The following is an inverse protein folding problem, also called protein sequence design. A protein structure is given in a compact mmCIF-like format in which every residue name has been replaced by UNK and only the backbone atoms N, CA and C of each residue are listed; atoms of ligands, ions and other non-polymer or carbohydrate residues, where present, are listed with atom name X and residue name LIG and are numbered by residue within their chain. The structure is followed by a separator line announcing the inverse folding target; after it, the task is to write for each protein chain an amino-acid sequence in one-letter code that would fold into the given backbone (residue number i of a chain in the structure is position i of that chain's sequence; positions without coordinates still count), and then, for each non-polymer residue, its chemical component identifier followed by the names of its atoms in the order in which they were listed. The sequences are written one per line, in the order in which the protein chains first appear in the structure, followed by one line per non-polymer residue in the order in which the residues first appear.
data_IF_835665718721
#
_entry.id   IF_835665718721
#
_cell.length_a   1.000
_cell.length_b   1.000
_cell.length_c   1.000
_cell.angle_alpha   90.00
_cell.angle_beta   90.00
_cell.angle_gamma   90.00
#
_symmetry.space_group_name_H-M   'P 1'
#
loop_
_entity.id
_entity.type
_entity.pdbx_description
1 polymer ?
#
# COMPACT_ATOMS: atom_id res chain seq x y z
N UNK A 1 -2.90 -21.65 -0.37
CA UNK A 1 -2.84 -20.67 0.43
C UNK A 1 -3.21 -19.93 -1.41
N UNK A 2 -3.89 -18.11 -1.01
CA UNK A 2 -4.24 -16.95 -1.68
C UNK A 2 -2.57 -16.94 -2.94
N UNK A 3 -2.52 -16.16 -4.06
CA UNK A 3 -1.33 -15.75 -4.36
C UNK A 3 -1.19 -14.29 -3.99
N UNK A 4 0.36 -13.88 -3.95
CA UNK A 4 0.70 -12.94 -3.21
C UNK A 4 -0.08 -11.73 -4.50
N UNK A 5 -0.21 -10.89 -4.24
CA UNK A 5 -0.81 -9.62 -4.81
C UNK A 5 0.54 -9.04 -5.98
N UNK A 6 -0.10 -9.03 -7.19
CA UNK A 6 1.32 -8.79 -8.15
C UNK A 6 1.23 -6.99 -7.99
N UNK A 7 2.54 -6.83 -7.56
CA UNK A 7 2.84 -5.08 -7.61
C UNK A 7 3.49 -4.82 -8.63
N UNK A 8 3.48 -4.01 -9.47
CA UNK A 8 4.01 -2.96 -10.43
C UNK A 8 5.15 -1.93 -9.89
N UNK A 9 5.78 -2.73 -9.25
CA UNK A 9 7.63 -1.60 -8.27
C UNK A 9 7.78 -0.76 -9.90
N UNK A 10 8.43 0.50 -9.83
CA UNK A 10 9.60 0.74 -10.36
C UNK A 10 10.99 0.43 -9.62
N UNK A 11 12.10 0.43 -9.83
CA UNK A 11 13.25 0.14 -8.76
C UNK A 11 13.56 1.74 -7.96
N UNK A 12 14.54 0.38 -6.94
CA UNK A 12 14.52 2.23 -5.92
C UNK A 12 13.31 1.35 -5.01
N UNK A 13 13.10 0.18 -4.71
CA UNK A 13 12.44 -0.39 -3.15
C UNK A 13 12.66 -1.67 -3.05
N UNK A 14 13.28 -1.38 -1.62
CA UNK A 14 13.21 -2.55 -0.89
C UNK A 14 12.39 -2.78 -0.74
N UNK A 15 11.78 -4.58 -0.78
CA UNK A 15 10.55 -4.97 0.02
C UNK A 15 11.23 -5.85 1.51
N UNK A 16 10.87 -4.79 2.62
CA UNK A 16 11.05 -5.12 3.97
C UNK A 16 10.28 -6.27 4.51
N UNK A 17 8.60 -6.24 3.85
CA UNK A 17 8.23 -7.13 4.40
C UNK A 17 6.81 -7.65 3.38
N UNK A 18 6.81 -8.76 3.25
CA UNK A 18 5.60 -8.74 2.13
C UNK A 18 4.59 -9.93 2.65
N UNK A 19 3.41 -10.06 2.86
CA UNK A 19 2.31 -10.53 3.25
C UNK A 19 0.92 -10.13 2.54
N UNK A 20 1.05 -9.71 1.76
CA UNK A 20 0.22 -9.47 0.66
C UNK A 20 -0.19 -9.77 0.02
N UNK A 21 -1.55 -10.85 -0.05
CA UNK A 21 -2.03 -11.54 -0.82
C UNK A 21 -3.19 -10.84 -1.57
N UNK A 22 -3.55 -11.55 -2.50
CA UNK A 22 -4.89 -11.24 -3.57
C UNK A 22 -6.19 -11.81 -2.84
N UNK A 23 -6.67 -11.05 -2.20
CA UNK A 23 -8.09 -11.34 -1.43
C UNK A 23 -9.52 -10.58 -1.92
N UNK A 24 -10.08 -11.24 -3.44
CA UNK A 24 -11.01 -10.43 -3.86
C UNK A 24 -12.36 -9.96 -2.92
N UNK A 25 -13.16 -11.61 -1.76
CA UNK A 25 -14.09 -11.43 -1.43
C UNK A 25 -13.24 -12.01 0.38
N UNK A 26 -12.65 -11.00 0.98
CA UNK A 26 -12.02 -11.28 2.60
C UNK A 26 -13.54 -12.04 3.21
N UNK A 27 -14.86 -11.22 3.01
CA UNK A 27 -16.15 -12.38 3.84
C UNK A 27 -16.14 -13.61 3.62
N UNK A 28 -15.67 -14.20 2.71
CA UNK A 28 -15.78 -15.50 2.14
C UNK A 28 -14.20 -16.16 3.04
N UNK A 29 -13.50 -15.55 3.68
CA UNK A 29 -12.49 -16.42 4.35
C UNK A 29 -13.20 -16.88 5.96
N UNK A 30 -12.05 -18.21 6.19
CA UNK A 30 -12.74 -18.70 7.15
C UNK A 30 -12.20 -17.63 8.34
N UNK A 31 -11.94 -17.92 9.94
CA UNK A 31 -11.82 -17.20 10.84
C UNK A 31 -10.01 -17.16 11.01
N UNK A 32 -9.50 -18.09 11.02
CA UNK A 32 -8.20 -18.93 10.93
C UNK A 32 -7.36 -18.24 9.28
N UNK A 33 -8.03 -18.36 8.32
CA UNK A 33 -7.21 -17.89 6.94
C UNK A 33 -7.41 -16.11 7.37
N UNK A 34 -8.80 -15.81 8.03
CA UNK A 34 -8.41 -13.75 8.24
C UNK A 34 -7.36 -13.59 8.62
N UNK A 35 -7.35 -14.44 10.38
CA UNK A 35 -6.28 -14.30 11.63
C UNK A 35 -5.24 -14.28 10.62
N UNK A 36 -5.15 -15.35 9.77
CA UNK A 36 -3.10 -15.46 9.43
C UNK A 36 -3.15 -14.42 8.00
N UNK A 37 -4.09 -13.99 7.59
CA UNK A 37 -4.00 -12.71 6.23
C UNK A 37 -4.23 -12.06 6.14
N UNK A 38 -4.93 -11.18 6.73
CA UNK A 38 -5.71 -10.01 7.25
C UNK A 38 -5.12 -8.89 8.33
N UNK A 39 -3.74 -9.33 8.65
CA UNK A 39 -3.16 -8.58 10.10
C UNK A 39 -2.77 -7.21 9.54
N UNK A 40 -2.16 -6.40 10.44
CA UNK A 40 -2.17 -5.00 10.53
C UNK A 40 -0.44 -4.62 9.91
N UNK A 41 0.11 -6.06 9.47
CA UNK A 41 1.53 -5.76 8.80
C UNK A 41 1.50 -6.67 7.68
N UNK A 42 1.42 -6.22 6.35
CA UNK A 42 1.15 -6.79 5.70
C UNK A 42 1.53 -6.42 4.17
N UNK A 43 2.49 -5.33 3.75
CA UNK A 43 3.88 -5.07 3.21
C UNK A 43 4.01 -3.77 4.03
N UNK A 44 5.93 -3.84 3.71
CA UNK A 44 6.50 -2.25 4.03
C UNK A 44 7.78 -2.57 2.76
N UNK A 45 7.72 -0.99 1.92
CA UNK A 45 8.60 -0.69 1.08
C UNK A 45 9.31 0.35 1.88
N UNK A 46 10.78 0.40 1.45
CA UNK A 46 11.59 1.22 1.75
C UNK A 46 12.42 1.98 0.52
N UNK A 47 12.72 3.17 0.24
CA UNK A 47 12.86 3.72 -0.48
C UNK A 47 14.43 3.55 -0.99
N UNK A 48 15.07 3.09 -2.34
CA UNK A 48 16.74 3.05 -1.71
C UNK A 48 16.90 3.66 -3.17
N UNK A 49 18.43 3.93 -3.24
CA UNK A 49 19.17 4.39 -4.39
C UNK A 49 20.22 4.02 -4.05
N UNK A 50 20.95 3.59 -5.21
CA UNK A 50 22.74 3.55 -5.70
C UNK A 50 23.30 4.40 -5.10
N UNK A 51 24.27 3.35 -3.68
CA UNK A 51 25.38 4.31 -3.40
C UNK A 51 26.34 3.49 -3.97
N UNK A 52 27.64 4.28 -3.06
CA UNK A 52 29.08 3.79 -3.66
C UNK A 52 29.27 2.20 -3.30
N UNK A 53 28.33 2.02 -2.37
CA UNK A 53 28.56 0.68 -1.45
C UNK A 53 27.17 -0.33 -2.20
N UNK A 54 26.92 0.06 -3.06
CA UNK A 54 25.37 -1.00 -3.38
C UNK A 54 24.32 0.00 -3.34
N UNK A 55 23.07 -0.58 -2.71
CA UNK A 55 21.53 -0.24 -2.27
C UNK A 55 21.69 0.44 -1.02
N UNK A 56 21.63 1.58 -0.28
CA UNK A 56 21.30 2.00 0.22
C UNK A 56 19.77 3.10 0.73
N UNK A 57 19.38 3.10 1.70
CA UNK A 57 18.07 3.79 1.87
C UNK A 57 18.40 5.14 1.40
N UNK A 58 17.12 5.65 0.87
CA UNK A 58 17.71 7.21 0.80
C UNK A 58 17.25 7.87 2.55
N UNK A 59 18.72 8.76 2.95
CA UNK A 59 18.21 9.66 4.21
C UNK A 59 17.49 10.87 3.82
N UNK A 60 15.99 10.64 4.80
CA UNK A 60 14.87 11.18 4.71
C UNK A 60 13.77 10.90 4.13
N UNK A 61 14.12 9.45 3.13
CA UNK A 61 13.01 8.67 1.95
C UNK A 61 11.64 8.66 2.25
N UNK A 62 11.12 7.87 1.67
CA UNK A 62 9.76 7.41 1.80
C UNK A 62 9.97 5.71 2.19
N UNK A 63 8.61 5.70 3.13
CA UNK A 63 7.96 4.30 3.85
C UNK A 63 6.99 4.25 2.89
N UNK A 64 6.49 3.06 2.00
CA UNK A 64 5.23 2.66 2.36
C UNK A 64 4.63 1.49 2.74
N UNK A 65 4.11 1.53 3.91
CA UNK A 65 3.27 0.73 4.85
C UNK A 65 1.87 -0.14 4.46
N UNK A 66 1.33 -1.01 4.29
CA UNK A 66 0.43 -1.61 4.23
C UNK A 66 0.16 -2.14 5.49
N UNK A 67 -1.50 -2.48 6.06
CA UNK A 67 -2.15 -3.33 6.73
C UNK A 67 -3.68 -3.47 7.00
N UNK A 68 -4.44 -4.58 7.27
CA UNK A 68 -5.78 -4.30 7.48
C UNK A 68 -6.17 -4.39 9.00
N UNK A 69 -7.56 -3.10 8.77
CA UNK A 69 -8.24 -2.96 10.31
C UNK A 69 -9.19 -2.54 9.67
N UNK A 70 -9.89 -3.47 11.08
CA UNK A 70 -9.56 -4.17 12.39
C UNK A 70 -8.66 -5.69 11.95
N UNK A 71 -7.88 -5.66 12.47
CA UNK A 71 -7.31 -6.94 12.04
C UNK A 71 -8.49 -8.26 12.53
N UNK A 72 -8.01 -9.32 11.54
CA UNK A 72 -8.81 -10.37 11.30
C UNK A 72 -10.18 -10.11 11.19
N UNK A 73 -10.72 -8.81 11.19
CA UNK A 73 -12.36 -8.38 10.87
C UNK A 73 -12.52 -8.93 9.31
N UNK A 74 -13.42 -9.61 9.06
CA UNK A 74 -14.22 -9.59 7.68
C UNK A 74 -14.64 -8.16 6.96
N UNK A 75 -15.07 -7.42 7.53
CA UNK A 75 -15.73 -6.19 7.71
C UNK A 75 -14.68 -4.96 7.55
N UNK A 76 -13.45 -5.10 7.49
CA UNK A 76 -11.89 -4.46 7.70
C UNK A 76 -11.74 -3.83 6.44
N UNK A 77 -10.65 -2.94 6.35
CA UNK A 77 -10.19 -2.51 5.13
C UNK A 77 -8.78 -2.65 4.91
N UNK A 78 -7.99 -2.39 3.83
CA UNK A 78 -6.31 -1.94 3.65
C UNK A 78 -6.30 -0.74 3.70
N UNK A 79 -5.36 -0.71 4.90
CA UNK A 79 -4.98 1.15 4.88
C UNK A 79 -3.20 1.34 4.64
N UNK A 80 -2.91 1.66 3.68
CA UNK A 80 -2.02 2.04 2.79
C UNK A 80 -1.68 3.66 3.26
N UNK A 81 -0.45 3.70 3.67
CA UNK A 81 -0.01 4.89 4.90
C UNK A 81 1.84 4.78 3.47
N UNK A 82 1.75 6.30 3.11
CA UNK A 82 3.06 6.95 2.64
C UNK A 82 3.74 7.33 3.95
N UNK A 83 4.57 7.56 4.18
CA UNK A 83 5.80 8.32 5.03
C UNK A 83 6.55 9.30 4.73
N UNK A 84 7.02 9.59 5.45
CA UNK A 84 8.53 10.26 4.51
C UNK A 84 9.33 11.01 5.87
N UNK A 85 10.42 10.66 5.80
CA UNK A 85 11.68 11.16 6.64
C UNK A 85 11.29 10.15 8.17
N UNK A 86 10.85 9.35 8.06
CA UNK A 86 10.65 8.66 9.42
C UNK A 86 9.29 8.23 9.75
N UNK A 87 8.33 7.69 10.75
CA UNK A 87 7.37 6.92 10.88
C UNK A 87 6.73 7.82 11.22
N UNK A 88 6.59 8.79 12.17
CA UNK A 88 6.20 10.10 12.59
C UNK A 88 5.18 10.54 11.53
N UNK A 89 6.34 10.94 10.48
CA UNK A 89 5.24 11.37 9.37
C UNK A 89 4.65 11.22 8.39
N UNK A 90 3.38 10.79 8.18
CA UNK A 90 2.34 10.58 7.21
C UNK A 90 1.94 11.47 6.06
N UNK A 91 1.97 11.04 5.11
CA UNK A 91 2.04 11.97 4.08
C UNK A 91 0.43 11.35 3.52
N UNK A 92 0.61 10.45 3.09
CA UNK A 92 -1.12 9.66 2.61
C UNK A 92 -1.06 8.82 3.93
N UNK A 93 -2.33 8.93 3.67
CA UNK A 93 -3.60 7.96 4.42
C UNK A 93 -4.48 7.07 2.98
N UNK A 94 -4.45 5.81 2.55
CA UNK A 94 -5.66 5.36 1.51
C UNK A 94 -6.02 4.46 2.25
N UNK A 95 -7.51 4.40 2.27
CA UNK A 95 -8.34 3.42 2.82
C UNK A 95 -9.12 3.06 1.45
N UNK A 96 -9.31 1.29 1.09
CA UNK A 96 -9.74 0.75 0.04
C UNK A 96 -9.80 -0.60 1.17
N UNK A 97 -11.14 -1.40 0.47
CA UNK A 97 -11.32 -2.70 0.64
C UNK A 97 -10.95 -3.48 -0.34
N UNK A 98 -10.78 -3.03 -1.79
CA UNK A 98 -9.94 -3.59 -2.41
C UNK A 98 -9.11 -3.93 -2.57
N UNK A 99 -8.28 -5.20 -2.47
CA UNK A 99 -6.57 -4.97 -3.29
C UNK A 99 -6.10 -4.75 -3.95
N UNK A 100 -6.94 -4.55 -4.85
CA UNK A 100 -6.44 -4.13 -6.48
C UNK A 100 -6.27 -2.82 -6.65
N UNK A 101 -7.51 -2.13 -5.99
CA UNK A 101 -7.06 -0.66 -5.34
C UNK A 101 -5.98 -0.16 -4.80
N UNK A 102 -5.62 -0.67 -3.93
CA UNK A 102 -4.41 -0.77 -2.94
C UNK A 102 -2.96 -0.58 -4.15
N UNK A 103 -2.82 -1.70 -4.57
CA UNK A 103 -1.90 -2.06 -5.68
C UNK A 103 -1.58 -1.32 -7.00
N UNK A 104 -2.95 -0.75 -7.17
CA UNK A 104 -2.87 0.69 -8.19
C UNK A 104 -2.57 2.02 -6.99
N UNK A 105 -2.92 2.23 -5.99
CA UNK A 105 -2.50 3.14 -5.39
C UNK A 105 -1.34 3.21 -4.81
N UNK A 106 -0.47 1.69 -4.85
CA UNK A 106 1.21 1.54 -4.25
C UNK A 106 1.87 2.50 -5.72
N UNK A 107 1.54 1.74 -7.12
CA UNK A 107 1.86 2.11 -8.27
C UNK A 107 1.76 3.26 -8.20
N UNK A 108 1.02 4.33 -8.13
CA UNK A 108 0.63 5.36 -8.59
C UNK A 108 1.28 6.19 -7.91
N UNK A 109 1.45 6.01 -6.41
CA UNK A 109 2.60 6.64 -5.22
C UNK A 109 4.08 6.35 -5.44
N UNK A 110 4.23 4.97 -6.03
CA UNK A 110 5.75 4.77 -6.17
C UNK A 110 6.52 5.37 -7.77
N UNK A 111 5.17 5.52 -8.67
CA UNK A 111 5.77 6.60 -9.80
C UNK A 111 5.73 7.76 -9.83
N UNK A 112 4.76 8.35 -8.51
CA UNK A 112 4.66 9.97 -8.33
C UNK A 112 6.23 10.43 -7.62
N UNK A 113 6.83 9.74 -7.15
CA UNK A 113 8.01 9.91 -5.94
C UNK A 113 9.55 9.48 -7.03
N UNK A 114 9.03 8.32 -7.99
CA UNK A 114 10.21 8.28 -8.85
C UNK A 114 10.34 9.83 -10.31
N UNK A 115 9.14 10.25 -10.27
CA UNK A 115 9.45 11.33 -11.42
C UNK A 115 9.43 12.37 -10.25
N UNK A 116 10.18 12.36 -8.79
CA UNK A 116 10.52 13.42 -8.33
C UNK A 116 9.27 14.45 -7.51
N UNK A 117 8.07 13.86 -7.67
CA UNK A 117 6.96 14.44 -6.81
C UNK A 117 7.19 14.96 -5.44
N UNK A 118 7.02 16.19 -4.97
CA UNK A 118 6.68 16.52 -3.52
C UNK A 118 5.75 15.73 -2.45
N UNK A 119 6.10 15.36 -1.40
CA UNK A 119 5.01 14.97 -1.02
C UNK A 119 3.65 15.81 -0.77
N UNK A 120 3.71 16.94 -0.54
CA UNK A 120 2.69 18.21 -1.03
C UNK A 120 1.77 17.30 -2.45
N UNK A 121 2.39 17.40 -3.20
CA UNK A 121 1.93 16.94 -4.46
C UNK A 121 1.48 15.57 -4.71
N UNK A 122 1.81 14.84 -3.72
CA UNK A 122 1.30 13.38 -3.94
C UNK A 122 0.26 13.45 -2.81
N UNK A 123 0.04 14.00 -1.82
CA UNK A 123 -0.80 14.54 -0.65
C UNK A 123 -1.89 14.67 -1.58
N UNK A 124 -2.07 16.31 -2.29
CA UNK A 124 -2.85 16.65 -2.88
C UNK A 124 -3.82 15.79 -3.58
N UNK A 125 -2.83 14.61 -4.76
CA UNK A 125 -3.43 14.17 -5.48
C UNK A 125 -4.13 13.07 -4.95
N UNK A 126 -4.33 12.47 -3.60
CA UNK A 126 -5.04 11.38 -2.61
C UNK A 126 -6.35 12.54 -2.29
N UNK A 127 -6.50 13.64 -1.84
CA UNK A 127 -7.28 14.62 -1.51
C UNK A 127 -7.82 14.68 -2.37
N UNK A 128 -7.67 15.09 -3.56
CA UNK A 128 -8.94 15.35 -4.68
C UNK A 128 -8.93 14.12 -5.51
N UNK A 129 -9.20 13.10 -5.12
CA UNK A 129 -10.17 11.74 -5.70
C UNK A 129 -11.62 11.93 -4.75
N UNK A 130 -12.56 12.11 -5.40
CA UNK A 130 -13.78 11.64 -4.42
C UNK A 130 -14.29 10.42 -3.92
N UNK A 131 -14.17 10.39 -2.86
CA UNK A 131 -14.39 9.37 -2.03
C UNK A 131 -15.73 8.54 -2.97
N UNK A 132 -15.38 7.78 -3.92
CA UNK A 132 -16.23 6.71 -4.96
C UNK A 132 -16.73 6.05 -3.78
N UNK A 133 -18.34 5.97 -3.78
CA UNK A 133 -19.10 5.32 -2.66
C UNK A 133 -18.73 3.68 -2.84
N UNK A 134 -18.97 2.42 -2.15
CA UNK A 134 -19.07 1.12 -2.47
C UNK A 134 -19.72 0.79 -3.03
N UNK A 135 -19.88 0.49 -4.22
CA UNK A 135 -21.01 -0.41 -4.96
C UNK A 135 -21.39 0.08 -6.40
N UNK A 136 -21.71 0.11 -7.53
CA UNK A 136 -21.99 -0.42 -8.56
C UNK A 136 -21.13 -0.83 -9.07
N UNK A 137 -21.58 -2.35 -9.58
CA UNK A 137 -20.83 -2.88 -10.63
C UNK A 137 -21.58 -2.18 -11.96
N UNK A 138 -20.60 -1.89 -12.66
CA UNK A 138 -20.44 -1.08 -14.17
C UNK A 138 -20.93 -2.66 -15.11
N UNK A 139 -22.22 -2.84 -15.33
CA UNK A 139 -22.59 -3.49 -17.01
C UNK A 139 -22.13 -2.77 -18.06
N UNK A 140 -21.36 -2.77 -18.43
CA UNK A 140 -21.19 -2.39 -20.00
C UNK A 140 -20.55 -3.44 -20.46
#
# INVERSE_FOLDING_TARGET
MPDLMPLRLPSGWMIAFNHFFEIPTPEKLTQRERDAHLGQDLLSLEHMRAGKGGWEPVPGGYIIDLGWYPHGDSNGSYVLSLIHGGWDNLVVEFKNRNCHAVAIAIRDITRMIDLGKSAANITESFESQPSSPPGQPGYE
#
